data_IF_695230999150
#
_entry.id   IF_695230999150
#
_cell.length_a   1.000
_cell.length_b   1.000
_cell.length_c   1.000
_cell.angle_alpha   90.00
_cell.angle_beta   90.00
_cell.angle_gamma   90.00
#
_symmetry.space_group_name_H-M   'P 1'
#
loop_
_entity.id
_entity.type
_entity.pdbx_description
1 polymer ?
#
# COMPACT_ATOMS: atom_id res chain seq x y z
N UNK A 1 -68.53 3.80 43.04
CA UNK A 1 -68.77 2.83 42.15
C UNK A 1 -67.61 2.59 41.41
N UNK A 2 -67.18 1.23 41.35
CA UNK A 2 -66.18 0.41 40.53
C UNK A 2 -66.91 0.17 39.48
N UNK A 3 -65.43 -0.27 37.98
CA UNK A 3 -65.90 -0.98 37.44
C UNK A 3 -65.09 0.11 36.56
N UNK A 4 -64.45 -0.73 35.33
CA UNK A 4 -63.92 -2.34 34.88
C UNK A 4 -62.40 -2.18 34.10
N UNK A 5 -62.01 -3.21 34.34
CA UNK A 5 -60.77 -3.68 33.45
C UNK A 5 -60.90 -3.81 31.72
N UNK A 6 -59.42 -2.77 31.77
CA UNK A 6 -59.04 -3.39 30.23
C UNK A 6 -57.83 -3.33 29.82
N UNK A 7 -56.78 -4.22 30.53
CA UNK A 7 -55.93 -4.41 30.06
C UNK A 7 -55.75 -4.99 28.94
N UNK A 8 -55.16 -3.98 27.41
CA UNK A 8 -54.58 -4.18 26.59
C UNK A 8 -53.24 -4.93 26.24
N UNK A 9 -53.00 -6.39 26.62
CA UNK A 9 -52.17 -6.95 26.31
C UNK A 9 -51.75 -6.48 24.84
N UNK A 10 -50.42 -6.31 24.29
CA UNK A 10 -50.11 -6.12 23.27
C UNK A 10 -49.20 -7.06 23.74
N UNK A 11 -49.05 -8.35 22.47
CA UNK A 11 -48.41 -9.14 22.27
C UNK A 11 -46.95 -8.69 22.12
N UNK A 12 -45.81 -8.70 22.04
CA UNK A 12 -44.71 -8.53 21.95
C UNK A 12 -43.55 -9.63 21.15
N UNK A 13 -43.96 -9.50 20.24
CA UNK A 13 -43.40 -10.51 19.12
C UNK A 13 -42.11 -10.11 19.16
N UNK A 14 -41.07 -11.44 19.29
CA UNK A 14 -39.58 -11.34 19.25
C UNK A 14 -39.28 -11.02 17.97
N UNK A 15 -38.28 -9.94 17.78
CA UNK A 15 -37.65 -9.75 16.46
C UNK A 15 -36.47 -10.93 16.30
N UNK A 16 -36.85 -11.86 15.95
CA UNK A 16 -35.70 -13.27 15.58
C UNK A 16 -34.92 -11.99 14.92
N UNK A 17 -33.79 -12.10 15.12
CA UNK A 17 -32.73 -10.77 14.02
C UNK A 17 -32.12 -11.90 13.29
N UNK A 18 -32.55 -13.18 12.58
CA UNK A 18 -31.91 -13.88 11.14
C UNK A 18 -30.49 -13.34 10.56
N UNK A 19 -29.08 -13.49 11.43
CA UNK A 19 -28.36 -13.35 10.98
C UNK A 19 -27.69 -14.11 9.64
N UNK A 20 -28.06 -13.62 8.38
CA UNK A 20 -28.29 -14.33 7.20
C UNK A 20 -26.97 -14.12 7.11
N UNK A 21 -25.87 -15.11 7.58
CA UNK A 21 -24.56 -14.82 6.68
C UNK A 21 -24.57 -15.34 5.24
N UNK A 22 -25.30 -14.51 4.73
CA UNK A 22 -24.82 -14.59 2.95
C UNK A 22 -23.15 -14.95 3.07
N UNK A 23 -23.30 -15.96 2.87
CA UNK A 23 -21.39 -16.43 2.58
C UNK A 23 -21.00 -15.26 1.14
N UNK A 24 -20.12 -14.68 1.47
CA UNK A 24 -19.33 -14.29 0.07
C UNK A 24 -18.93 -14.78 -0.74
N UNK A 25 -19.31 -14.80 -2.01
CA UNK A 25 -18.97 -15.65 -2.79
C UNK A 25 -17.21 -15.46 -3.01
N UNK A 26 -16.51 -16.42 -3.04
CA UNK A 26 -15.08 -17.06 -2.90
C UNK A 26 -14.82 -15.95 -4.25
N UNK A 27 -13.67 -14.68 -3.76
CA UNK A 27 -13.24 -14.06 -5.29
C UNK A 27 -12.84 -15.04 -6.32
N UNK A 28 -13.63 -14.49 -7.33
CA UNK A 28 -12.92 -15.62 -8.52
C UNK A 28 -11.85 -15.16 -9.06
N UNK A 29 -10.80 -16.43 -8.36
CA UNK A 29 -9.69 -16.32 -9.02
C UNK A 29 -9.11 -16.42 -10.41
N UNK A 30 -10.05 -16.58 -11.30
CA UNK A 30 -9.78 -16.04 -12.94
C UNK A 30 -9.30 -14.64 -13.26
N UNK A 31 -9.12 -13.56 -11.93
CA UNK A 31 -8.24 -12.51 -12.16
C UNK A 31 -6.67 -12.50 -12.15
N UNK A 32 -6.56 -13.75 -11.58
CA UNK A 32 -5.17 -13.75 -11.23
C UNK A 32 -4.16 -14.29 -13.06
N UNK A 33 -5.14 -14.53 -14.10
CA UNK A 33 -4.40 -15.16 -15.50
C UNK A 33 -4.09 -13.66 -16.57
N UNK A 34 -2.95 -12.72 -16.19
CA UNK A 34 -2.84 -12.18 -17.75
C UNK A 34 -1.58 -10.88 -17.04
N UNK A 35 -0.58 -11.36 -17.21
CA UNK A 35 0.49 -10.79 -18.10
C UNK A 35 1.70 -11.59 -17.12
N UNK A 36 2.38 -12.79 -17.75
CA UNK A 36 4.21 -13.15 -17.82
C UNK A 36 4.70 -12.02 -18.82
N UNK A 37 5.54 -11.07 -17.81
CA UNK A 37 6.39 -10.32 -18.91
C UNK A 37 7.15 -11.17 -19.59
N UNK A 38 6.76 -11.13 -20.43
CA UNK A 38 8.49 -12.06 -21.32
C UNK A 38 9.59 -10.98 -21.37
N UNK A 39 10.90 -11.62 -20.40
CA UNK A 39 11.75 -11.08 -20.99
C UNK A 39 12.62 -11.17 -22.03
N UNK A 40 12.74 -10.21 -22.96
CA UNK A 40 13.60 -10.43 -24.40
C UNK A 40 15.44 -10.39 -23.76
N UNK A 41 16.13 -11.68 -24.49
CA UNK A 41 17.82 -12.34 -24.35
C UNK A 41 18.21 -10.85 -25.16
N UNK A 42 19.15 -10.40 -24.96
CA UNK A 42 20.74 -9.81 -26.12
C UNK A 42 20.70 -8.68 -26.99
N UNK A 43 21.61 -8.11 -27.09
CA UNK A 43 22.43 -7.78 -27.73
C UNK A 43 23.86 -7.23 -26.45
N UNK A 44 24.69 -7.80 -27.09
CA UNK A 44 26.19 -8.05 -27.28
C UNK A 44 26.94 -7.45 -28.14
N UNK A 45 27.66 -6.53 -27.23
CA UNK A 45 28.66 -5.64 -27.91
C UNK A 45 28.99 -3.96 -27.83
N UNK A 46 30.25 -3.30 -26.90
CA UNK A 46 31.61 -3.78 -27.19
C UNK A 46 32.08 -2.54 -27.51
N UNK A 47 32.78 -1.74 -26.69
CA UNK A 47 33.64 -0.47 -26.86
C UNK A 47 34.42 -0.60 -25.73
N UNK A 48 35.93 -0.55 -25.51
CA UNK A 48 36.90 0.01 -24.50
C UNK A 48 36.77 1.70 -24.89
N UNK A 49 37.05 1.87 -23.60
CA UNK A 49 38.04 2.66 -23.18
C UNK A 49 38.18 3.52 -21.42
N UNK A 50 38.96 3.31 -20.69
CA UNK A 50 39.53 4.35 -19.39
C UNK A 50 40.40 5.03 -19.78
N UNK A 51 40.75 6.43 -19.17
CA UNK A 51 40.57 6.64 -17.69
C UNK A 51 40.34 8.01 -17.43
N UNK A 52 39.50 8.78 -16.21
CA UNK A 52 40.24 8.78 -14.53
C UNK A 52 39.18 9.43 -13.86
N UNK A 53 39.91 9.13 -12.34
CA UNK A 53 39.27 10.40 -11.28
C UNK A 53 37.87 10.53 -10.62
N UNK A 54 37.97 10.08 -9.58
CA UNK A 54 36.78 10.24 -8.13
C UNK A 54 35.93 9.41 -8.00
N UNK A 55 36.90 8.12 -7.10
CA UNK A 55 35.90 7.41 -6.66
C UNK A 55 35.24 8.20 -5.06
N UNK A 56 34.38 8.09 -5.44
CA UNK A 56 33.40 8.29 -4.28
C UNK A 56 32.36 6.66 -4.31
N UNK A 57 32.76 6.12 -3.46
CA UNK A 57 32.24 4.84 -3.18
C UNK A 57 30.60 5.26 -2.33
N UNK A 58 29.78 5.54 -3.17
CA UNK A 58 28.46 5.27 -2.63
C UNK A 58 27.98 3.95 -3.24
N UNK A 59 27.71 2.95 -2.16
CA UNK A 59 26.78 2.34 -2.25
C UNK A 59 25.16 2.10 -2.09
N UNK A 60 24.71 2.84 -3.36
CA UNK A 60 23.49 3.62 -3.39
C UNK A 60 22.88 1.97 -4.08
N UNK A 61 23.06 1.24 -3.05
CA UNK A 61 22.01 0.37 -2.78
C UNK A 61 20.89 0.78 -3.46
N UNK A 62 20.11 0.72 -4.53
CA UNK A 62 18.90 0.50 -5.19
C UNK A 62 17.65 -0.23 -4.15
N UNK A 63 16.62 0.63 -3.64
CA UNK A 63 15.69 0.15 -2.79
C UNK A 63 15.07 -0.90 -3.66
N UNK A 64 14.45 0.08 -5.04
CA UNK A 64 13.33 -0.82 -5.77
C UNK A 64 14.32 -2.54 -6.24
N UNK A 65 15.24 -2.62 -6.06
CA UNK A 65 15.58 -3.63 -5.98
C UNK A 65 15.86 -4.77 -5.05
N UNK A 66 15.65 -4.06 -3.75
CA UNK A 66 15.84 -4.70 -2.42
C UNK A 66 15.07 -5.64 -2.20
N UNK A 67 15.45 -6.69 -1.40
CA UNK A 67 13.97 -7.35 -0.84
C UNK A 67 13.49 -7.36 0.43
N UNK A 68 12.42 -7.15 0.87
CA UNK A 68 11.98 -7.14 2.64
C UNK A 68 12.51 -8.18 3.34
N UNK A 69 12.55 -7.71 4.55
CA UNK A 69 12.77 -8.85 5.54
C UNK A 69 11.50 -8.98 6.17
N UNK A 70 11.49 -10.14 7.00
CA UNK A 70 10.24 -10.59 7.56
C UNK A 70 10.24 -9.37 8.75
N UNK A 71 8.71 -8.82 9.35
CA UNK A 71 8.68 -7.63 9.78
C UNK A 71 8.54 -7.94 11.52
N UNK A 72 8.48 -9.27 11.59
CA UNK A 72 8.41 -9.80 13.07
C UNK A 72 9.93 -10.24 14.08
N UNK A 73 11.03 -10.05 13.75
CA UNK A 73 11.94 -10.09 13.95
C UNK A 73 12.54 -9.90 15.55
N UNK A 74 12.66 -10.21 16.27
CA UNK A 74 12.76 -9.90 18.00
C UNK A 74 14.15 -8.58 18.01
N UNK A 75 14.81 -8.33 16.78
CA UNK A 75 16.09 -7.32 16.82
C UNK A 75 15.15 -6.06 15.96
N UNK A 76 14.14 -6.27 15.36
CA UNK A 76 14.07 -5.00 14.50
C UNK A 76 13.57 -3.43 14.93
N UNK A 77 14.50 -2.75 14.75
CA UNK A 77 13.75 -1.45 15.28
C UNK A 77 13.46 -0.59 14.84
N UNK A 78 12.20 0.67 14.94
CA UNK A 78 12.05 1.25 14.54
C UNK A 78 13.50 2.31 14.12
N UNK A 79 13.50 3.04 13.06
CA UNK A 79 14.39 3.93 12.71
C UNK A 79 14.19 5.24 13.01
N UNK A 80 15.43 5.95 13.27
CA UNK A 80 15.35 7.76 13.44
C UNK A 80 14.75 8.21 12.45
N UNK A 81 14.21 9.41 13.06
CA UNK A 81 13.49 10.45 11.95
C UNK A 81 14.52 10.73 11.07
N UNK A 82 15.52 11.01 11.64
CA UNK A 82 17.16 11.71 10.93
C UNK A 82 17.81 10.70 9.28
N UNK A 83 17.50 9.15 10.08
CA UNK A 83 17.69 7.92 8.81
C UNK A 83 16.50 8.12 8.50
N UNK A 84 15.50 8.21 8.31
CA UNK A 84 14.38 8.06 7.65
C UNK A 84 14.87 9.34 6.77
N UNK A 85 15.00 10.81 7.06
CA UNK A 85 15.26 11.57 6.12
C UNK A 85 16.31 11.43 5.14
N UNK A 86 17.22 10.96 5.22
CA UNK A 86 18.39 10.22 4.72
C UNK A 86 18.18 9.30 2.96
N UNK A 87 16.73 8.98 3.24
CA UNK A 87 16.29 7.71 2.62
C UNK A 87 15.21 8.18 1.49
N UNK A 88 14.79 9.29 2.06
CA UNK A 88 13.29 10.27 1.71
C UNK A 88 13.99 10.66 0.32
N UNK A 89 15.23 11.15 -0.01
CA UNK A 89 15.44 11.54 -2.20
C UNK A 89 15.06 10.22 -2.87
N UNK A 90 15.29 8.84 -1.81
CA UNK A 90 15.48 7.79 -3.15
C UNK A 90 13.77 7.64 -3.28
N UNK A 91 12.76 7.49 -2.71
CA UNK A 91 11.46 7.32 -2.71
C UNK A 91 10.67 8.78 -3.22
N UNK A 92 10.58 9.24 -4.65
CA UNK A 92 10.13 10.87 -4.68
C UNK A 92 8.73 10.68 -4.46
N UNK A 93 8.20 11.81 -4.59
CA UNK A 93 6.51 11.92 -4.07
C UNK A 93 5.95 11.75 -2.61
N UNK A 94 6.76 10.64 -2.07
CA UNK A 94 6.20 10.25 -0.68
C UNK A 94 6.94 11.06 0.44
N UNK A 95 5.83 11.01 1.77
CA UNK A 95 6.13 12.43 2.85
C UNK A 95 6.58 11.50 3.62
N UNK A 96 6.89 12.11 4.73
CA UNK A 96 7.14 11.44 6.16
C UNK A 96 6.02 12.55 7.07
N UNK A 97 5.36 11.80 7.52
CA UNK A 97 4.23 12.21 8.21
C UNK A 97 4.79 11.52 9.93
N UNK A 98 4.08 12.70 11.26
CA UNK A 98 4.34 11.62 12.32
C UNK A 98 2.84 11.94 12.69
N UNK A 99 1.81 10.76 13.05
CA UNK A 99 1.18 10.83 13.85
C UNK A 99 0.61 9.48 15.25
N UNK A 100 0.53 10.24 16.08
CA UNK A 100 0.57 9.55 17.22
C UNK A 100 1.69 9.35 17.97
N UNK A 101 2.88 9.92 17.65
CA UNK A 101 4.22 9.27 17.73
C UNK A 101 4.75 8.49 17.18
N UNK A 102 3.96 8.21 15.83
CA UNK A 102 4.42 6.78 15.16
C UNK A 102 4.92 7.75 13.71
N UNK A 103 6.53 7.38 13.18
CA UNK A 103 6.19 8.00 11.64
C UNK A 103 6.18 7.08 10.76
N UNK A 104 5.71 7.78 9.95
CA UNK A 104 5.21 7.21 8.68
C UNK A 104 5.36 7.32 7.01
N UNK A 105 5.38 6.66 6.27
CA UNK A 105 5.78 7.16 4.82
C UNK A 105 3.95 7.88 4.19
N UNK A 106 3.56 8.03 3.83
CA UNK A 106 2.72 8.75 3.03
C UNK A 106 2.74 9.31 1.91
N UNK A 107 1.81 8.86 0.61
CA UNK A 107 1.60 9.21 -0.90
C UNK A 107 0.18 8.77 -1.07
N UNK A 108 -0.48 10.25 -1.50
CA UNK A 108 -1.81 10.23 -2.07
C UNK A 108 -1.76 10.56 -3.87
N UNK A 109 -3.01 9.82 -4.53
CA UNK A 109 -3.07 10.45 -6.42
C UNK A 109 -4.28 10.53 -5.99
N UNK A 110 -5.01 11.10 -7.16
CA UNK A 110 -6.22 11.41 -7.78
C UNK A 110 -6.28 10.32 -9.03
N UNK A 111 -7.66 9.35 -9.17
CA UNK A 111 -7.72 8.31 -10.07
C UNK A 111 -8.76 9.11 -10.70
N UNK A 112 -9.27 8.13 -12.21
CA UNK A 112 -10.45 8.42 -12.76
C UNK A 112 -11.41 8.33 -12.05
N UNK A 113 -11.82 7.43 -11.69
CA UNK A 113 -13.00 6.78 -10.88
C UNK A 113 -12.73 5.81 -9.77
N UNK A 114 -14.03 5.64 -9.16
CA UNK A 114 -14.14 4.37 -7.98
C UNK A 114 -13.64 3.20 -8.28
N UNK A 115 -13.86 2.79 -9.47
CA UNK A 115 -13.53 1.48 -10.04
C UNK A 115 -11.73 1.43 -10.26
N UNK A 116 -11.58 2.61 -10.62
CA UNK A 116 -9.43 2.81 -11.21
C UNK A 116 -9.17 2.63 -9.56
N UNK A 117 -9.69 3.02 -8.18
CA UNK A 117 -9.08 2.95 -7.41
C UNK A 117 -9.02 1.79 -6.85
N UNK A 118 -10.05 1.08 -7.03
CA UNK A 118 -9.90 -0.43 -6.79
C UNK A 118 -8.60 -1.13 -7.57
N UNK A 119 -9.31 -0.70 -8.39
CA UNK A 119 -7.79 -1.56 -9.67
C UNK A 119 -6.62 -0.85 -9.21
N UNK A 120 -6.37 0.65 -8.88
CA UNK A 120 -5.26 0.61 -8.18
C UNK A 120 -4.61 -0.44 -7.05
N UNK A 121 -5.56 -0.24 -5.99
CA UNK A 121 -5.23 -0.90 -4.94
C UNK A 121 -4.62 -2.40 -5.28
N UNK A 122 -5.63 -2.87 -5.83
CA UNK A 122 -5.14 -4.63 -6.03
C UNK A 122 -3.74 -4.78 -6.52
N UNK A 123 -3.03 -3.42 -7.53
CA UNK A 123 -1.68 -3.79 -7.89
C UNK A 123 -0.74 -3.50 -6.75
N UNK A 124 -1.48 -2.69 -5.87
CA UNK A 124 0.14 -2.64 -5.02
C UNK A 124 -0.38 -3.24 -3.58
N UNK A 125 -1.78 -4.47 -4.12
CA UNK A 125 -2.05 -5.63 -2.73
C UNK A 125 -1.03 -6.54 -3.65
N UNK A 126 -1.20 -7.26 -5.13
CA UNK A 126 -0.36 -7.81 -5.51
C UNK A 126 1.34 -7.86 -4.90
N UNK A 127 1.79 -6.51 -4.89
CA UNK A 127 3.01 -6.54 -5.12
C UNK A 127 3.28 -6.60 -3.46
N UNK A 128 2.22 -5.80 -1.94
CA UNK A 128 2.78 -6.17 -0.84
C UNK A 128 2.71 -7.75 -0.12
N UNK A 129 1.92 -8.81 -1.18
CA UNK A 129 1.78 -9.68 -1.19
C UNK A 129 3.47 -10.84 -1.37
N UNK A 130 3.84 -10.28 -3.07
CA UNK A 130 4.62 -10.28 -2.96
C UNK A 130 5.99 -9.95 -2.35
N UNK A 131 6.29 -9.03 -1.54
CA UNK A 131 7.20 -8.70 -0.57
C UNK A 131 6.75 -8.81 0.98
N UNK A 132 5.83 -9.66 1.14
CA UNK A 132 5.18 -10.37 2.64
C UNK A 132 5.06 -8.84 3.66
N UNK A 133 5.19 -7.35 2.94
CA UNK A 133 4.84 -6.00 3.62
C UNK A 133 4.11 -5.37 2.93
N UNK A 134 3.19 -5.26 4.19
CA UNK A 134 1.61 -4.60 3.97
C UNK A 134 1.46 -3.36 4.36
N UNK A 135 1.00 -2.21 2.84
CA UNK A 135 0.63 -1.18 3.59
C UNK A 135 -0.59 -1.09 4.00
N UNK A 136 -1.29 0.10 4.45
CA UNK A 136 -2.48 0.73 4.62
C UNK A 136 -3.09 1.56 3.45
N UNK A 137 -4.32 0.55 3.17
CA UNK A 137 -5.16 1.66 2.08
C UNK A 137 -6.10 2.42 1.79
N UNK A 138 -5.94 3.57 1.16
CA UNK A 138 -7.46 4.45 1.77
C UNK A 138 -7.95 4.88 0.36
N UNK A 139 -9.25 4.82 0.53
CA UNK A 139 -10.20 5.50 -1.03
C UNK A 139 -10.76 6.58 -0.51
N UNK A 140 -10.86 7.60 0.03
CA UNK A 140 -11.91 9.08 0.46
C UNK A 140 -12.23 9.77 -0.69
N UNK A 141 -13.64 9.61 -0.49
CA UNK A 141 -14.48 11.26 -1.62
C UNK A 141 -14.14 10.32 -2.73
N UNK A 142 -14.16 9.35 -2.94
CA UNK A 142 -14.49 8.44 -4.33
C UNK A 142 -13.81 8.29 -5.18
N UNK A 143 -12.49 8.97 -5.17
CA UNK A 143 -11.09 8.97 -6.23
C UNK A 143 -9.77 9.28 -5.33
N UNK A 144 -10.10 9.86 -4.21
CA UNK A 144 -8.26 10.16 -3.64
C UNK A 144 -8.23 8.69 -2.51
N UNK A 145 -6.79 8.13 -3.86
CA UNK A 145 -6.52 6.92 -3.05
C UNK A 145 -4.72 7.63 -2.52
N UNK A 146 -5.37 6.87 -0.90
CA UNK A 146 -3.68 7.36 -0.31
C UNK A 146 -3.34 5.74 0.16
N UNK A 147 -2.06 5.47 0.08
CA UNK A 147 -1.19 4.81 0.67
C UNK A 147 -0.37 5.18 1.69
N UNK A 148 -0.50 4.32 3.21
CA UNK A 148 0.44 4.59 4.10
C UNK A 148 1.17 3.50 4.59
N UNK A 149 2.68 3.57 4.93
CA UNK A 149 3.63 2.44 4.59
C UNK A 149 4.47 2.83 5.95
N UNK A 150 4.17 1.75 7.34
CA UNK A 150 5.29 1.50 8.55
C UNK A 150 4.89 0.18 8.81
N UNK A 151 5.88 -0.17 9.29
CA UNK A 151 6.27 -1.61 10.68
C UNK A 151 5.36 -1.56 11.34
N UNK A 152 3.73 -2.19 11.47
CA UNK A 152 3.16 -1.99 12.45
C UNK A 152 3.62 -2.95 13.98
N UNK A 153 4.58 -3.97 13.32
CA UNK A 153 4.76 -5.17 14.62
C UNK A 153 6.39 -4.14 15.12
N UNK A 154 6.68 -3.37 14.97
CA UNK A 154 7.99 -2.35 15.55
C UNK A 154 6.78 -0.37 16.25
N UNK A 155 5.90 -0.29 15.89
CA UNK A 155 5.70 0.93 16.18
C UNK A 155 6.18 2.00 15.21
N UNK A 156 6.88 1.80 13.99
CA UNK A 156 7.51 2.71 12.97
C UNK A 156 8.09 2.74 11.88
N UNK A 157 9.37 3.01 11.33
CA UNK A 157 9.73 2.90 9.92
C UNK A 157 11.08 1.84 10.09
N UNK A 158 10.92 1.27 9.07
CA UNK A 158 11.67 0.69 8.81
C UNK A 158 12.47 0.31 7.60
N UNK A 159 13.24 -0.37 7.18
CA UNK A 159 13.95 -0.61 5.84
C UNK A 159 13.04 -1.09 4.89
N UNK A 160 12.17 -2.04 5.38
CA UNK A 160 10.68 -1.88 4.27
C UNK A 160 10.32 -1.37 4.02
N UNK A 161 9.77 -0.09 4.55
CA UNK A 161 8.75 0.66 4.35
C UNK A 161 9.54 1.42 3.08
N UNK A 162 10.97 1.52 3.25
CA UNK A 162 11.19 2.40 1.62
C UNK A 162 11.35 1.71 0.57
N UNK A 163 11.75 0.09 1.04
CA UNK A 163 11.86 -0.88 0.24
C UNK A 163 10.80 -0.67 -0.62
N UNK A 164 9.47 -0.69 -0.40
CA UNK A 164 7.87 -1.18 -0.76
C UNK A 164 7.65 0.00 -1.29
N UNK A 165 7.82 1.42 -0.64
CA UNK A 165 7.83 2.52 -1.54
C UNK A 165 8.59 2.88 -2.54
N UNK A 166 9.83 2.19 -2.77
CA UNK A 166 10.13 2.45 -4.08
C UNK A 166 9.78 1.77 -5.07
N UNK A 167 9.36 0.18 -5.14
CA UNK A 167 8.72 -0.81 -6.09
C UNK A 167 7.32 0.12 -6.18
N UNK A 168 6.46 0.77 -5.75
CA UNK A 168 5.62 1.26 -5.60
C UNK A 168 5.90 2.55 -6.19
N UNK A 169 6.88 3.40 -6.77
CA UNK A 169 6.90 4.30 -7.54
C UNK A 169 7.10 3.26 -8.68
N UNK A 170 7.42 2.56 -9.00
CA UNK A 170 8.47 1.63 -10.36
C UNK A 170 6.80 1.03 -11.13
N UNK A 171 5.72 1.39 -10.59
CA UNK A 171 4.39 0.30 -11.12
C UNK A 171 3.92 1.35 -11.96
N UNK A 172 3.20 1.03 -13.61
CA UNK A 172 3.07 2.04 -14.26
C UNK A 172 0.95 2.11 -14.02
N UNK A 173 1.27 2.61 -13.37
CA UNK A 173 -0.28 3.43 -12.89
C UNK A 173 -0.80 4.52 -13.67
N UNK A 174 -0.50 5.20 -14.89
CA UNK A 174 -0.85 6.11 -15.40
C UNK A 174 -2.04 6.20 -15.98
N UNK A 175 -2.56 4.92 -16.33
CA UNK A 175 -3.79 4.68 -16.68
C UNK A 175 -4.79 4.80 -15.48
N UNK A 176 -4.82 4.66 -14.61
CA UNK A 176 -5.81 4.73 -13.47
C UNK A 176 -5.86 6.01 -12.74
N UNK A 177 -4.48 7.33 -12.84
CA UNK A 177 -4.67 8.33 -12.70
C UNK A 177 -5.16 9.62 -13.62
N UNK A 178 -6.09 10.08 -12.88
CA UNK A 178 -6.87 11.72 -13.15
C UNK A 178 -5.65 12.72 -13.62
N UNK A 179 -5.32 12.86 -14.87
CA UNK A 179 -4.00 13.59 -15.45
C UNK A 179 -4.79 15.05 -14.93
N UNK A 180 -3.51 15.35 -14.45
CA UNK A 180 -3.24 16.92 -14.06
C UNK A 180 -3.37 17.57 -14.49
N UNK A 181 -4.65 18.75 -14.26
CA UNK A 181 -4.39 19.90 -15.52
C UNK A 181 -3.35 21.02 -16.04
N UNK A 182 -2.54 20.80 -16.95
CA UNK A 182 -1.44 21.22 -17.39
C UNK A 182 -1.76 22.81 -17.13
N UNK A 183 -1.45 23.77 -15.84
CA UNK A 183 -1.80 24.68 -15.90
C UNK A 183 -0.48 25.68 -17.05
#
# INVERSE_FOLDING_TARGET
MNSLLLLLRHPLLPLSVATAKLPLPPFPQTYYASKRIRMIPEIFNGFSSRPTIATFCTTNKDLSTSKCVLCNTKDLQPMTHDAARTLLPQIAEWNLVNEDDVLKLRRSWKVKTFTKGLEFFRIIADLAEAEGHHPDLHLVGWNNVTIEIWTHSVGGLTQNDFILAAKINELNLHDLLRRKASN
#
